data_IF_196363640535
#
_entry.id   IF_196363640535
#
_cell.length_a   1.000
_cell.length_b   1.000
_cell.length_c   1.000
_cell.angle_alpha   90.00
_cell.angle_beta   90.00
_cell.angle_gamma   90.00
#
_symmetry.space_group_name_H-M   'P 1'
#
loop_
_entity.id
_entity.type
_entity.pdbx_description
1 polymer ?
#
# COMPACT_ATOMS: atom_id res chain seq x y z
N UNK A 1 -20.31 -2.18 36.80
CA UNK A 1 -21.46 -2.33 36.37
C UNK A 1 -21.64 -1.52 35.17
N UNK A 2 -20.75 -1.58 34.04
CA UNK A 2 -20.76 -0.35 33.21
C UNK A 2 -20.77 -1.00 31.76
N UNK A 3 -21.70 -2.14 31.33
CA UNK A 3 -21.61 -2.26 29.93
C UNK A 3 -23.04 -1.80 29.77
N UNK A 4 -23.17 -0.54 29.80
CA UNK A 4 -24.37 0.77 29.64
C UNK A 4 -24.24 0.31 28.28
N UNK A 5 -26.03 -1.03 28.47
CA UNK A 5 -26.49 -1.08 26.78
C UNK A 5 -26.64 -0.58 25.46
N UNK A 6 -25.45 -0.55 24.59
CA UNK A 6 -25.37 0.48 23.14
C UNK A 6 -26.50 0.46 23.15
N UNK A 7 -27.59 -0.47 23.02
CA UNK A 7 -29.08 -0.76 22.22
C UNK A 7 -30.11 -0.29 23.46
N UNK A 8 -30.28 1.03 24.01
CA UNK A 8 -30.74 1.93 25.04
C UNK A 8 -31.00 3.26 24.79
N UNK A 9 -29.63 3.63 23.83
CA UNK A 9 -29.45 4.93 23.20
C UNK A 9 -30.34 5.00 22.15
N UNK A 10 -30.87 6.29 22.24
CA UNK A 10 -31.59 7.18 20.87
C UNK A 10 -30.64 6.95 19.79
N UNK A 11 -31.53 6.49 18.91
CA UNK A 11 -31.06 6.12 17.07
C UNK A 11 -30.26 7.18 17.02
N UNK A 12 -30.55 8.49 17.23
CA UNK A 12 -29.74 10.02 16.69
C UNK A 12 -28.34 9.95 17.45
N UNK A 13 -28.39 9.69 18.53
CA UNK A 13 -27.16 9.57 19.56
C UNK A 13 -26.16 8.61 18.67
N UNK A 14 -26.69 7.25 18.19
CA UNK A 14 -26.12 6.08 17.17
C UNK A 14 -25.25 6.36 16.00
N UNK A 15 -26.10 7.29 16.07
CA UNK A 15 -25.97 7.70 14.04
C UNK A 15 -25.07 8.93 13.93
N UNK A 16 -24.65 9.75 15.01
CA UNK A 16 -23.69 11.02 15.34
C UNK A 16 -22.49 10.24 15.73
N UNK A 17 -22.64 9.52 16.73
CA UNK A 17 -21.77 8.60 17.27
C UNK A 17 -20.86 7.51 15.72
N UNK A 18 -21.41 7.04 15.18
CA UNK A 18 -20.90 6.50 14.07
C UNK A 18 -20.53 7.50 12.82
N UNK A 19 -21.24 8.36 12.13
CA UNK A 19 -20.58 9.56 11.24
C UNK A 19 -18.99 10.02 11.90
N UNK A 20 -19.20 10.75 13.10
CA UNK A 20 -18.02 11.39 13.63
C UNK A 20 -17.04 10.14 13.95
N UNK A 21 -17.00 8.78 14.16
CA UNK A 21 -16.29 7.82 13.95
C UNK A 21 -15.31 7.72 12.58
N UNK A 22 -16.48 7.34 11.58
CA UNK A 22 -16.55 7.33 10.23
C UNK A 22 -15.54 8.83 9.68
N UNK A 23 -15.56 9.59 9.93
CA UNK A 23 -15.16 10.87 9.89
C UNK A 23 -13.52 10.94 9.94
N UNK A 24 -13.14 10.54 11.42
CA UNK A 24 -12.16 10.18 12.40
C UNK A 24 -11.61 9.28 11.73
N UNK A 25 -11.92 8.57 11.22
CA UNK A 25 -11.24 7.53 10.27
C UNK A 25 -10.69 7.82 8.73
N UNK A 26 -11.36 8.44 8.11
CA UNK A 26 -11.31 9.12 6.46
C UNK A 26 -10.43 9.88 7.06
N UNK A 27 -10.54 10.63 7.68
CA UNK A 27 -9.19 12.21 7.97
C UNK A 27 -8.14 10.99 8.23
N UNK A 28 -7.55 10.09 9.06
CA UNK A 28 -6.42 9.34 8.97
C UNK A 28 -6.12 8.30 7.53
N UNK A 29 -6.75 8.19 7.55
CA UNK A 29 -6.81 7.50 5.96
C UNK A 29 -6.49 8.38 4.83
N UNK A 30 -6.86 9.55 5.02
CA UNK A 30 -6.25 10.62 3.63
C UNK A 30 -4.74 11.24 3.85
N UNK A 31 -4.64 11.32 5.35
CA UNK A 31 -3.57 11.85 6.01
C UNK A 31 -2.35 10.41 5.84
N UNK A 32 -2.95 9.53 5.53
CA UNK A 32 -1.83 8.44 5.78
C UNK A 32 -1.46 8.38 3.85
N UNK A 33 -2.60 8.26 2.99
CA UNK A 33 -2.25 8.13 1.98
C UNK A 33 -1.57 9.55 1.11
N UNK A 34 -1.82 10.66 1.27
CA UNK A 34 -1.54 12.09 0.82
C UNK A 34 -0.09 12.30 0.78
N UNK A 35 0.92 11.45 0.72
CA UNK A 35 2.37 11.80 0.54
C UNK A 35 2.33 10.80 -0.86
N UNK A 36 3.68 11.26 -1.54
CA UNK A 36 4.26 10.37 -2.69
C UNK A 36 4.85 9.26 -2.29
N UNK A 37 4.54 8.11 -3.10
CA UNK A 37 5.04 6.57 -2.89
C UNK A 37 5.83 6.07 -3.93
N UNK A 38 7.07 6.99 -4.15
CA UNK A 38 8.24 7.44 -5.50
C UNK A 38 8.53 5.58 -5.34
N UNK A 39 9.17 5.23 -4.61
CA UNK A 39 9.95 3.62 -4.33
C UNK A 39 8.99 2.61 -4.15
N UNK A 40 7.55 2.88 -4.08
CA UNK A 40 6.89 1.71 -3.81
C UNK A 40 6.81 1.00 -5.23
N UNK A 41 6.44 -0.14 -5.27
CA UNK A 41 6.34 -1.23 -6.49
C UNK A 41 4.67 -1.00 -7.27
N UNK A 42 4.92 -0.70 -8.12
CA UNK A 42 3.51 -0.47 -9.14
C UNK A 42 3.26 -1.34 -9.55
N UNK A 43 1.53 -1.90 -9.52
CA UNK A 43 1.36 -2.81 -9.61
C UNK A 43 0.63 -2.65 -11.30
N UNK A 44 0.87 -3.39 -12.45
CA UNK A 44 0.10 -3.64 -13.68
C UNK A 44 -0.96 -4.15 -13.52
N UNK A 45 -1.52 -3.04 -14.00
CA UNK A 45 -3.21 -3.71 -13.54
C UNK A 45 -3.50 -4.71 -14.96
N UNK A 46 -2.92 -4.79 -16.28
CA UNK A 46 -3.33 -5.80 -16.88
C UNK A 46 -3.19 -7.36 -16.61
N UNK A 47 -2.25 -7.65 -15.83
CA UNK A 47 -1.87 -8.65 -15.05
C UNK A 47 -1.98 -8.64 -13.87
N UNK A 48 -2.59 -7.63 -13.33
CA UNK A 48 -2.06 -7.80 -11.43
C UNK A 48 -1.31 -7.90 -11.14
N UNK A 49 -0.25 -7.95 -11.10
CA UNK A 49 0.84 -8.17 -10.78
C UNK A 49 2.43 -7.01 -11.04
N UNK A 50 3.00 -7.59 -9.78
CA UNK A 50 4.17 -6.25 -9.01
C UNK A 50 5.59 -6.98 -9.10
N UNK A 51 6.46 -6.19 -9.02
CA UNK A 51 7.75 -6.65 -8.42
C UNK A 51 8.06 -7.18 -7.01
N UNK A 52 8.48 -7.71 -6.62
CA UNK A 52 9.13 -7.67 -5.04
C UNK A 52 10.34 -8.14 -4.95
N UNK A 53 11.13 -8.22 -4.26
CA UNK A 53 12.81 -8.46 -3.99
C UNK A 53 12.34 -9.92 -4.15
N UNK A 54 11.76 -11.09 -3.84
CA UNK A 54 11.32 -12.39 -4.05
C UNK A 54 11.11 -12.82 -6.12
N UNK A 55 11.51 -11.68 -6.69
CA UNK A 55 10.17 -11.69 -7.99
C UNK A 55 9.30 -11.49 -8.18
N UNK A 56 8.19 -11.75 -9.52
CA UNK A 56 7.16 -11.15 -10.03
C UNK A 56 5.96 -12.21 -8.94
N UNK A 57 4.59 -11.05 -8.32
CA UNK A 57 3.91 -11.67 -7.73
C UNK A 57 2.84 -10.95 -8.08
N UNK A 58 1.40 -11.90 -8.18
CA UNK A 58 0.21 -11.52 -7.94
C UNK A 58 -0.11 -10.79 -7.19
N UNK A 59 -1.04 -9.34 -6.98
CA UNK A 59 -1.33 -8.60 -6.02
C UNK A 59 -2.63 -9.13 -5.75
N UNK A 60 -2.39 -9.28 -3.89
CA UNK A 60 -2.67 -10.35 -2.72
C UNK A 60 -3.05 -11.87 -2.85
N UNK A 61 -1.88 -12.51 -4.07
CA UNK A 61 -2.00 -13.42 -4.62
C UNK A 61 -0.26 -14.39 -4.10
N UNK A 62 0.19 -15.48 -5.10
CA UNK A 62 0.91 -15.88 -4.77
C UNK A 62 2.54 -14.96 -6.07
N UNK A 63 3.33 -16.33 -5.56
CA UNK A 63 4.45 -15.43 -6.39
C UNK A 63 4.60 -16.58 -7.65
N UNK A 64 4.84 -15.63 -9.01
CA UNK A 64 5.03 -16.27 -10.38
C UNK A 64 6.05 -16.67 -10.64
N UNK A 65 7.39 -15.84 -10.53
CA UNK A 65 8.75 -16.49 -10.84
C UNK A 65 9.17 -15.79 -9.70
N UNK A 66 10.68 -16.78 -9.62
CA UNK A 66 11.62 -16.23 -8.18
C UNK A 66 12.96 -15.56 -9.38
N UNK A 67 13.43 -14.05 -8.99
CA UNK A 67 14.44 -13.58 -8.94
C UNK A 67 15.64 -14.62 -9.49
N UNK A 68 15.69 -15.31 -10.34
CA UNK A 68 17.34 -16.39 -9.96
C UNK A 68 18.30 -15.44 -10.17
N UNK A 69 18.99 -15.98 -9.62
CA UNK A 69 20.58 -14.71 -8.94
C UNK A 69 21.54 -14.75 -9.60
N UNK A 70 21.42 -14.49 -10.92
CA UNK A 70 22.54 -14.10 -12.12
C UNK A 70 22.42 -13.04 -12.61
N UNK A 71 23.92 -12.57 -11.41
CA UNK A 71 24.80 -11.50 -11.76
C UNK A 71 24.58 -11.16 -13.17
N UNK A 72 24.81 -9.64 -13.04
CA UNK A 72 25.77 -8.67 -13.72
C UNK A 72 26.27 -7.51 -13.44
N UNK A 73 27.58 -8.10 -13.40
CA UNK A 73 28.54 -6.86 -13.19
C UNK A 73 28.33 -6.00 -14.46
N UNK A 74 27.91 -5.09 -14.48
CA UNK A 74 27.75 -3.81 -15.29
C UNK A 74 29.33 -3.32 -15.77
N UNK A 75 30.26 -3.63 -16.78
CA UNK A 75 31.61 -3.05 -16.71
C UNK A 75 31.74 -1.84 -17.36
N UNK A 76 31.66 -0.67 -16.48
CA UNK A 76 32.14 0.69 -16.73
C UNK A 76 33.07 0.86 -17.54
N UNK A 77 32.77 0.74 -18.77
CA UNK A 77 33.49 1.18 -19.94
C UNK A 77 33.38 2.68 -20.11
N UNK A 78 34.79 3.23 -19.34
CA UNK A 78 34.72 4.44 -19.12
C UNK A 78 34.35 5.46 -20.64
N UNK A 79 33.96 6.55 -20.28
CA UNK A 79 33.47 7.61 -21.53
C UNK A 79 34.92 8.74 -21.25
N UNK A 80 35.93 8.39 -22.06
CA UNK A 80 36.98 9.45 -22.18
C UNK A 80 36.18 10.76 -23.29
N UNK A 81 35.85 11.78 -22.30
CA UNK A 81 35.43 13.02 -23.01
C UNK A 81 37.19 13.80 -23.38
N UNK A 82 37.38 13.54 -24.36
CA UNK A 82 38.54 14.61 -25.16
C UNK A 82 38.19 16.01 -25.40
N UNK A 83 39.50 17.26 -25.09
CA UNK A 83 39.10 18.54 -24.69
C UNK A 83 38.30 19.16 -25.69
#
# INVERSE_FOLDING_TARGET
MESMNLRDRPLDQRLKESSRRFQTYMQRLIAKYNQPFEDDPLVQMATLTYETPQGLRVWGGKLIKEEDEEHTQIPTAAVQIQA
#
